data_IF_196420078448
#
_entry.id   IF_196420078448
#
_cell.length_a   1.000
_cell.length_b   1.000
_cell.length_c   1.000
_cell.angle_alpha   90.00
_cell.angle_beta   90.00
_cell.angle_gamma   90.00
#
_symmetry.space_group_name_H-M   'P 1'
#
loop_
_entity.id
_entity.type
_entity.pdbx_description
1 polymer ?
#
# COMPACT_ATOMS: atom_id res chain seq x y z
N UNK A 1 54.33 115.54 -0.53
CA UNK A 1 53.72 114.28 0.38
C UNK A 1 52.32 114.25 0.18
N UNK A 2 51.93 112.93 0.21
CA UNK A 2 50.85 112.53 1.08
C UNK A 2 49.42 113.33 1.41
N UNK A 3 48.04 112.78 0.52
CA UNK A 3 47.51 111.25 0.65
C UNK A 3 46.40 112.18 0.32
N UNK A 4 45.46 110.74 -0.56
CA UNK A 4 44.46 109.92 -0.52
C UNK A 4 43.29 110.97 0.21
N UNK A 5 42.23 111.23 -0.75
CA UNK A 5 40.97 111.20 -0.28
C UNK A 5 40.40 110.43 -1.50
N UNK A 6 40.84 109.10 -1.42
CA UNK A 6 39.58 107.92 -1.75
C UNK A 6 38.20 108.12 -1.46
N UNK A 7 37.34 108.11 -1.27
CA UNK A 7 35.69 107.99 -0.67
C UNK A 7 36.09 106.76 0.02
N UNK A 8 35.68 107.20 1.45
CA UNK A 8 35.56 106.07 2.85
C UNK A 8 33.84 105.26 2.43
N UNK A 9 32.62 105.90 1.35
CA UNK A 9 31.69 105.57 0.95
C UNK A 9 32.11 104.59 -0.27
N UNK A 10 32.76 104.20 -0.98
CA UNK A 10 33.35 103.07 -1.92
C UNK A 10 34.20 101.63 -1.40
N UNK A 11 34.21 102.15 -0.22
CA UNK A 11 35.37 100.90 0.77
C UNK A 11 34.12 99.87 1.60
N UNK A 12 32.69 100.85 1.98
CA UNK A 12 31.69 100.34 1.99
C UNK A 12 30.97 99.22 1.36
N UNK A 13 30.26 99.98 0.41
CA UNK A 13 30.01 99.16 -0.74
C UNK A 13 30.56 98.13 -1.19
N UNK A 14 31.84 98.36 -1.29
CA UNK A 14 32.56 96.90 -1.56
C UNK A 14 33.09 96.11 -0.91
N UNK A 15 32.98 96.21 0.64
CA UNK A 15 33.34 94.99 1.92
C UNK A 15 32.01 94.51 2.09
N UNK A 16 30.98 95.46 1.46
CA UNK A 16 29.16 94.38 1.86
C UNK A 16 29.37 93.85 0.61
N UNK A 17 29.76 94.00 -0.48
CA UNK A 17 29.06 93.16 -1.49
C UNK A 17 29.92 91.95 -1.62
N UNK A 18 31.22 92.22 -1.25
CA UNK A 18 32.31 90.76 -1.17
C UNK A 18 31.91 90.08 -0.10
N UNK A 19 31.14 90.54 0.87
CA UNK A 19 30.20 89.82 2.21
C UNK A 19 28.97 88.85 1.81
N UNK A 20 28.21 89.81 1.45
CA UNK A 20 26.84 89.04 0.48
C UNK A 20 27.31 88.09 -0.37
N UNK A 21 28.00 88.35 -1.27
CA UNK A 21 28.32 87.22 -2.44
C UNK A 21 29.20 85.73 -1.61
N UNK A 22 30.10 86.36 -0.48
CA UNK A 22 30.34 85.18 0.15
C UNK A 22 29.55 84.07 1.21
N UNK A 23 28.66 84.90 1.90
CA UNK A 23 27.59 84.49 2.04
C UNK A 23 26.41 83.45 1.32
N UNK A 24 26.34 83.86 0.24
CA UNK A 24 25.37 83.64 -0.91
C UNK A 24 26.32 82.04 -1.73
N UNK A 25 27.73 82.14 -1.69
CA UNK A 25 28.08 81.55 -2.13
C UNK A 25 28.57 80.28 -1.36
N UNK A 26 28.53 80.64 0.28
CA UNK A 26 28.74 79.36 1.60
C UNK A 26 27.33 78.62 1.24
N UNK A 27 26.00 79.39 1.07
CA UNK A 27 24.68 79.17 1.31
C UNK A 27 24.04 77.87 -0.04
N UNK A 28 25.04 78.45 -1.09
CA UNK A 28 24.86 77.35 -2.09
C UNK A 28 25.60 76.49 -2.17
N UNK A 29 26.77 76.51 -1.66
CA UNK A 29 27.86 74.94 -1.59
C UNK A 29 27.25 74.44 0.05
N UNK A 30 26.83 74.67 1.04
CA UNK A 30 25.47 74.19 2.21
C UNK A 30 24.38 73.50 1.08
N UNK A 31 23.85 74.21 0.09
CA UNK A 31 22.75 73.39 -0.33
C UNK A 31 23.16 72.16 -1.31
N UNK A 32 24.07 73.01 -2.02
CA UNK A 32 24.92 71.72 -2.90
C UNK A 32 25.57 70.58 -2.17
N UNK A 33 25.95 70.86 -1.47
CA UNK A 33 26.32 69.99 -0.51
C UNK A 33 25.29 68.60 0.60
N UNK A 34 23.74 69.24 0.87
CA UNK A 34 22.92 68.46 1.18
C UNK A 34 22.11 67.80 -0.18
N UNK A 35 22.15 68.76 -0.91
CA UNK A 35 21.45 67.51 -2.43
C UNK A 35 22.48 66.50 -2.66
N UNK A 36 23.87 66.76 -2.80
CA UNK A 36 24.69 65.25 -2.73
C UNK A 36 24.56 64.15 -1.53
N UNK A 37 24.14 64.77 -0.38
CA UNK A 37 23.84 64.13 0.59
C UNK A 37 23.21 63.40 0.40
N UNK A 38 21.75 63.44 0.04
CA UNK A 38 20.71 63.18 -0.40
C UNK A 38 20.67 62.81 -1.37
N UNK A 39 21.03 62.39 -2.19
CA UNK A 39 21.51 61.79 -3.76
C UNK A 39 22.36 60.53 -3.15
N UNK A 40 23.32 60.74 -1.96
CA UNK A 40 24.00 59.40 -1.72
C UNK A 40 22.91 58.39 -0.63
N UNK A 41 22.30 58.93 -0.28
CA UNK A 41 21.33 58.69 0.97
C UNK A 41 20.13 57.59 0.28
N UNK A 42 19.92 58.48 -0.82
CA UNK A 42 19.10 57.20 -2.16
C UNK A 42 19.62 56.08 -3.10
N UNK A 43 20.52 56.57 -3.14
CA UNK A 43 21.17 55.80 -3.54
C UNK A 43 22.00 54.30 -2.78
N UNK A 44 22.04 55.20 -1.56
CA UNK A 44 22.55 54.09 -0.63
C UNK A 44 21.05 52.99 -0.17
N UNK A 45 19.93 53.65 0.01
CA UNK A 45 18.68 52.92 0.13
C UNK A 45 18.31 52.34 -1.02
N UNK A 46 17.79 52.58 -2.03
CA UNK A 46 17.84 51.82 -3.53
C UNK A 46 18.30 50.76 -3.22
N UNK A 47 20.17 50.80 -3.27
CA UNK A 47 20.78 49.69 -3.04
C UNK A 47 20.60 48.72 -2.37
N UNK A 48 20.35 49.45 -1.53
CA UNK A 48 19.55 48.06 0.04
C UNK A 48 18.35 48.07 -0.25
N UNK A 49 17.77 48.16 -1.08
CA UNK A 49 16.35 47.59 -1.31
C UNK A 49 15.96 46.59 -2.46
N UNK A 50 16.93 46.73 -2.98
CA UNK A 50 17.39 45.57 -4.69
C UNK A 50 18.54 44.64 -4.18
N UNK A 51 19.06 44.83 -3.31
CA UNK A 51 19.35 43.68 -2.55
C UNK A 51 18.89 42.59 -1.48
N UNK A 52 17.79 43.51 -0.93
CA UNK A 52 17.01 42.97 -0.35
C UNK A 52 16.06 42.06 -1.16
N UNK A 53 15.66 42.62 -2.15
CA UNK A 53 14.71 42.18 -3.09
C UNK A 53 15.01 40.69 -3.74
N UNK A 54 16.59 40.96 -4.19
CA UNK A 54 17.25 40.15 -4.65
C UNK A 54 17.68 39.01 -3.99
N UNK A 55 17.81 39.36 -2.56
CA UNK A 55 17.83 37.70 -1.23
C UNK A 55 16.00 37.63 -1.31
N UNK A 56 15.23 38.34 -1.21
CA UNK A 56 14.11 37.58 -0.95
C UNK A 56 13.79 36.65 -2.26
N UNK A 57 13.95 36.84 -3.23
CA UNK A 57 13.63 36.24 -4.41
C UNK A 57 14.48 35.00 -4.45
N UNK A 58 15.78 35.36 -4.24
CA UNK A 58 16.87 33.98 -4.05
C UNK A 58 16.14 33.05 -2.80
N UNK A 59 15.81 33.29 -1.86
CA UNK A 59 15.32 32.48 -0.75
C UNK A 59 13.84 31.84 -1.48
N UNK A 60 13.07 32.58 -2.05
CA UNK A 60 11.78 32.02 -2.54
C UNK A 60 12.01 31.24 -3.60
N UNK A 61 13.14 31.36 -4.49
CA UNK A 61 13.49 30.48 -5.44
C UNK A 61 14.05 29.22 -4.65
N UNK A 62 14.96 29.40 -3.74
CA UNK A 62 15.29 28.39 -3.02
C UNK A 62 14.59 27.26 -2.35
N UNK A 63 13.24 28.03 -1.64
CA UNK A 63 12.20 27.45 -1.04
C UNK A 63 10.65 26.24 -2.09
N UNK A 64 10.91 27.33 -3.34
CA UNK A 64 10.20 26.98 -4.58
C UNK A 64 11.10 24.96 -4.85
N UNK A 65 11.92 25.29 -5.35
CA UNK A 65 12.79 24.06 -5.48
C UNK A 65 12.75 22.96 -4.05
N UNK A 66 13.13 23.74 -2.75
CA UNK A 66 13.08 22.63 -1.94
C UNK A 66 11.80 21.92 -1.76
N UNK A 67 10.70 23.10 -1.61
CA UNK A 67 9.39 22.14 -2.28
C UNK A 67 9.24 21.33 -3.23
N UNK A 68 9.39 21.56 -4.52
CA UNK A 68 9.10 20.88 -5.64
C UNK A 68 10.12 19.40 -5.90
N UNK A 69 11.37 19.04 -5.08
CA UNK A 69 12.22 17.86 -4.77
C UNK A 69 11.52 17.20 -3.89
N UNK A 70 10.71 17.96 -2.50
CA UNK A 70 10.12 17.12 -1.78
C UNK A 70 8.63 16.50 -1.94
N UNK A 71 8.08 17.16 -2.83
CA UNK A 71 7.01 16.51 -3.51
C UNK A 71 7.34 15.73 -4.73
N UNK A 72 8.57 15.31 -5.51
CA UNK A 72 8.58 14.92 -6.42
C UNK A 72 9.40 13.42 -5.59
N UNK A 73 10.13 13.47 -4.13
CA UNK A 73 10.39 12.51 -3.43
C UNK A 73 9.16 11.71 -2.83
N UNK A 74 8.16 12.61 -2.07
CA UNK A 74 7.01 12.19 -2.02
C UNK A 74 5.98 11.56 -2.65
N UNK A 75 5.89 11.88 -3.75
CA UNK A 75 5.48 11.13 -4.93
C UNK A 75 5.90 9.75 -5.33
N UNK A 76 7.36 9.73 -5.65
CA UNK A 76 8.30 8.61 -6.27
C UNK A 76 7.69 7.51 -5.24
N UNK A 77 8.03 7.64 -3.75
CA UNK A 77 8.15 6.83 -2.35
C UNK A 77 6.30 6.47 -2.53
N UNK A 78 5.25 6.88 -2.97
CA UNK A 78 3.96 6.53 -3.29
C UNK A 78 3.76 5.44 -4.00
N UNK A 79 4.43 5.86 -5.04
CA UNK A 79 4.28 4.82 -6.34
C UNK A 79 4.72 3.67 -5.87
N UNK A 80 6.45 3.82 -5.44
CA UNK A 80 6.77 2.72 -4.78
C UNK A 80 6.20 1.60 -4.10
N UNK A 81 5.62 2.61 -2.85
CA UNK A 81 4.78 1.82 -1.80
C UNK A 81 3.59 1.45 -3.10
N UNK A 82 2.62 1.79 -3.46
CA UNK A 82 1.34 0.93 -4.43
C UNK A 82 1.98 -0.20 -5.26
N UNK A 83 3.15 0.08 -5.74
CA UNK A 83 3.60 -0.37 -6.61
C UNK A 83 3.77 -2.14 -5.86
N UNK A 84 4.71 -2.11 -4.87
CA UNK A 84 4.89 -3.40 -3.68
C UNK A 84 3.62 -3.77 -3.11
N UNK A 85 2.27 -3.00 -3.30
CA UNK A 85 1.20 -3.20 -2.46
C UNK A 85 0.52 -4.02 -3.36
N UNK A 86 0.70 -3.52 -4.88
CA UNK A 86 -0.05 -4.31 -5.94
C UNK A 86 0.77 -5.60 -6.00
N UNK A 87 1.80 -5.85 -6.35
CA UNK A 87 2.41 -6.71 -6.17
C UNK A 87 2.83 -8.09 -5.32
N UNK A 88 2.32 -7.84 -4.27
CA UNK A 88 1.73 -8.29 -2.84
C UNK A 88 0.48 -8.84 -2.65
N UNK A 89 -0.38 -8.13 -3.25
CA UNK A 89 -1.43 -8.33 -3.54
C UNK A 89 -1.75 -9.53 -4.53
N UNK A 90 -1.03 -9.04 -5.85
CA UNK A 90 -0.82 -10.36 -6.97
C UNK A 90 -0.33 -11.43 -6.37
N UNK A 91 0.94 -11.48 -5.32
CA UNK A 91 1.21 -12.62 -4.39
C UNK A 91 0.22 -13.53 -4.06
N UNK A 92 -0.43 -12.97 -3.34
CA UNK A 92 -1.42 -13.37 -2.17
C UNK A 92 -2.59 -14.17 -3.47
N UNK A 93 -2.78 -13.17 -4.08
CA UNK A 93 -3.93 -13.91 -5.16
C UNK A 93 -3.59 -15.09 -5.93
N UNK A 94 -1.95 -14.60 -6.42
CA UNK A 94 -1.76 -16.05 -6.89
C UNK A 94 -1.83 -17.43 -5.97
N UNK A 95 -1.02 -17.28 -4.82
CA UNK A 95 -1.04 -18.08 -3.72
C UNK A 95 -1.93 -18.63 -2.81
N UNK A 96 -3.54 -17.70 -3.07
CA UNK A 96 -4.33 -18.13 -2.91
C UNK A 96 -5.63 -19.04 -3.86
N UNK A 97 -4.82 -18.49 -4.87
CA UNK A 97 -6.23 -19.55 -5.91
C UNK A 97 -5.07 -20.68 -6.27
N UNK A 98 -4.12 -20.85 -5.94
CA UNK A 98 -3.07 -22.06 -6.57
C UNK A 98 -3.15 -22.96 -5.31
N UNK A 99 -3.48 -22.75 -3.77
CA UNK A 99 -4.10 -23.10 -2.91
C UNK A 99 -5.37 -23.73 -2.69
N UNK A 100 -6.11 -22.82 -3.16
CA UNK A 100 -7.97 -23.45 -3.44
C UNK A 100 -7.81 -24.48 -4.42
N UNK A 101 -6.76 -23.80 -5.93
CA UNK A 101 -6.66 -25.19 -7.04
C UNK A 101 -6.22 -26.81 -6.02
N UNK A 102 -5.44 -26.58 -5.53
CA UNK A 102 -5.02 -27.91 -5.10
C UNK A 102 -5.97 -28.35 -3.43
N UNK A 103 -6.59 -28.01 -3.07
CA UNK A 103 -7.56 -27.88 -2.29
C UNK A 103 -9.09 -28.70 -2.62
N UNK A 104 -9.20 -28.18 -4.39
CA UNK A 104 -10.09 -28.55 -4.83
C UNK A 104 -9.48 -29.73 -5.81
N UNK A 105 -8.42 -30.04 -5.78
CA UNK A 105 -7.98 -31.36 -6.47
C UNK A 105 -7.75 -32.55 -5.72
N UNK A 106 -7.14 -31.75 -4.52
CA UNK A 106 -7.29 -32.78 -3.56
C UNK A 106 -8.81 -33.61 -2.72
N UNK A 107 -9.71 -32.63 -2.57
CA UNK A 107 -11.03 -32.92 -2.70
C UNK A 107 -11.66 -33.96 -3.56
N UNK A 108 -11.79 -33.51 -4.79
CA UNK A 108 -11.78 -34.50 -5.73
C UNK A 108 -11.32 -35.64 -5.71
N UNK A 109 -10.30 -35.87 -5.63
CA UNK A 109 -9.20 -37.05 -5.41
C UNK A 109 -9.80 -37.86 -4.34
N UNK A 110 -10.05 -37.38 -3.35
CA UNK A 110 -11.01 -37.87 -1.72
C UNK A 110 -12.32 -38.66 -2.49
N UNK A 111 -13.14 -37.87 -2.73
CA UNK A 111 -14.37 -38.09 -3.44
C UNK A 111 -13.99 -39.01 -4.19
N UNK A 112 -13.22 -38.85 -5.66
CA UNK A 112 -13.04 -39.83 -6.39
C UNK A 112 -13.15 -40.99 -5.71
N UNK A 113 -11.62 -41.54 -4.94
CA UNK A 113 -10.97 -42.51 -4.13
C UNK A 113 -12.29 -43.09 -3.75
N UNK A 114 -13.24 -42.36 -3.06
CA UNK A 114 -14.63 -42.91 -2.32
C UNK A 114 -15.48 -43.07 -2.98
N UNK A 115 -15.31 -42.62 -4.01
CA UNK A 115 -17.26 -43.01 -5.10
C UNK A 115 -16.16 -44.20 -5.94
N UNK A 116 -14.85 -44.45 -5.72
CA UNK A 116 -13.92 -45.93 -6.70
C UNK A 116 -14.12 -46.88 -5.39
N UNK A 117 -14.33 -46.74 -4.13
CA UNK A 117 -14.54 -47.58 -3.10
C UNK A 117 -15.62 -47.80 -3.26
N UNK A 118 -16.78 -46.96 -2.89
CA UNK A 118 -17.88 -47.41 -3.05
C UNK A 118 -18.51 -47.95 -4.57
N UNK A 119 -17.75 -47.82 -5.52
CA UNK A 119 -18.39 -48.63 -6.96
C UNK A 119 -18.09 -50.06 -6.17
N UNK A 120 -17.19 -50.61 -5.61
CA UNK A 120 -16.72 -52.19 -5.23
C UNK A 120 -18.05 -52.78 -4.62
N UNK A 121 -18.85 -51.79 -4.04
CA UNK A 121 -19.70 -52.50 -3.20
C UNK A 121 -20.60 -53.07 -4.16
N UNK A 122 -21.44 -54.10 -3.46
CA UNK A 122 -22.18 -54.69 -4.36
C UNK A 122 -23.98 -54.33 -3.60
N UNK A 123 -24.39 -53.19 -4.27
CA UNK A 123 -25.91 -53.40 -4.07
C UNK A 123 -27.07 -54.50 -3.71
N UNK A 124 -27.27 -55.06 -3.01
CA UNK A 124 -28.46 -56.16 -2.53
C UNK A 124 -29.25 -55.69 -1.91
N UNK A 125 -30.83 -56.38 -2.64
CA UNK A 125 -31.90 -56.01 -2.11
C UNK A 125 -32.52 -57.10 -1.26
N UNK A 126 -32.56 -56.70 0.15
CA UNK A 126 -32.32 -57.96 1.71
C UNK A 126 -34.37 -58.06 1.21
N UNK A 127 -34.29 -59.80 1.01
CA UNK A 127 -35.44 -61.13 0.66
C UNK A 127 -35.78 -61.90 2.16
N UNK A 128 -36.47 -62.02 2.41
CA UNK A 128 -37.36 -63.22 3.44
C UNK A 128 -36.33 -64.39 3.70
N UNK A 129 -35.60 -64.70 2.33
CA UNK A 129 -35.12 -65.85 2.36
C UNK A 129 -33.51 -65.56 2.52
N UNK A 130 -33.03 -64.19 2.37
CA UNK A 130 -31.62 -63.99 2.74
C UNK A 130 -31.11 -63.76 3.86
N UNK A 131 -29.70 -64.34 4.48
CA UNK A 131 -29.47 -64.20 5.69
C UNK A 131 -27.83 -63.68 5.30
N UNK A 132 -27.18 -63.11 6.78
CA UNK A 132 -25.75 -62.15 6.54
C UNK A 132 -24.87 -63.71 5.87
N UNK A 133 -25.22 -64.68 6.90
CA UNK A 133 -24.73 -66.51 6.54
C UNK A 133 -24.35 -66.67 4.93
N UNK A 134 -25.49 -66.85 4.17
CA UNK A 134 -25.83 -66.95 3.28
C UNK A 134 -25.48 -65.57 2.01
N UNK A 135 -25.41 -64.45 2.62
CA UNK A 135 -24.48 -63.07 1.32
C UNK A 135 -23.02 -63.26 1.92
N UNK A 136 -22.99 -63.30 2.90
CA UNK A 136 -21.32 -63.27 3.17
C UNK A 136 -20.69 -64.76 2.16
N UNK A 137 -21.22 -66.10 1.91
CA UNK A 137 -20.89 -67.12 1.69
C UNK A 137 -20.95 -67.08 0.09
N UNK A 138 -22.13 -66.56 -0.11
CA UNK A 138 -22.30 -66.13 -2.15
C UNK A 138 -21.18 -64.76 -2.41
N UNK A 139 -20.86 -63.76 -1.51
CA UNK A 139 -19.89 -62.81 -1.92
C UNK A 139 -18.58 -63.26 -1.46
N UNK A 140 -18.15 -63.59 -0.10
CA UNK A 140 -16.99 -63.71 -0.08
C UNK A 140 -16.44 -65.31 0.28
N UNK A 141 -17.27 -66.40 0.06
CA UNK A 141 -17.01 -67.74 0.19
C UNK A 141 -17.41 -68.50 1.28
N UNK A 142 -17.41 -67.58 2.55
CA UNK A 142 -17.21 -68.10 3.71
C UNK A 142 -18.44 -67.52 4.62
N UNK A 143 -19.36 -68.73 5.22
CA UNK A 143 -20.15 -68.01 6.36
C UNK A 143 -19.56 -67.07 7.74
N UNK A 144 -18.38 -67.54 8.00
CA UNK A 144 -18.37 -67.29 9.30
C UNK A 144 -17.97 -65.56 10.12
N UNK A 145 -18.05 -65.68 11.32
CA UNK A 145 -18.37 -64.45 11.92
C UNK A 145 -17.64 -63.23 11.02
N UNK A 146 -16.34 -63.22 10.95
CA UNK A 146 -15.37 -62.14 10.35
C UNK A 146 -16.52 -61.71 9.50
N UNK A 147 -16.99 -62.40 8.64
CA UNK A 147 -17.50 -62.44 7.32
C UNK A 147 -18.80 -61.76 7.35
N UNK A 148 -19.67 -62.32 7.83
CA UNK A 148 -21.26 -61.71 8.07
C UNK A 148 -21.35 -61.03 8.57
N UNK A 149 -20.59 -60.52 9.96
CA UNK A 149 -20.20 -59.39 10.29
C UNK A 149 -19.57 -57.59 9.93
N UNK A 150 -19.16 -58.14 8.97
CA UNK A 150 -18.39 -57.28 8.06
C UNK A 150 -19.81 -56.61 6.81
N UNK A 151 -20.56 -56.98 6.73
CA UNK A 151 -22.10 -57.04 6.20
C UNK A 151 -23.18 -55.75 7.05
N UNK A 152 -23.31 -57.01 8.06
CA UNK A 152 -24.12 -56.12 8.81
C UNK A 152 -22.89 -54.76 9.69
N UNK A 153 -22.25 -54.75 10.01
CA UNK A 153 -21.11 -53.20 11.14
C UNK A 153 -21.21 -52.36 10.07
N UNK A 154 -21.18 -52.75 8.38
CA UNK A 154 -21.27 -51.56 7.02
C UNK A 154 -22.62 -51.15 7.28
N UNK A 155 -23.55 -52.06 7.28
CA UNK A 155 -25.01 -51.17 6.93
C UNK A 155 -25.41 -50.94 8.15
N UNK A 156 -25.10 -51.21 9.41
CA UNK A 156 -25.95 -51.23 10.65
C UNK A 156 -26.07 -49.65 11.16
N UNK A 157 -25.92 -48.91 10.10
CA UNK A 157 -26.76 -47.61 10.49
C UNK A 157 -28.34 -47.34 9.74
N UNK A 158 -28.39 -48.25 8.95
CA UNK A 158 -29.79 -48.56 7.83
C UNK A 158 -30.64 -49.52 8.69
N UNK A 159 -30.25 -50.73 8.85
CA UNK A 159 -30.36 -52.08 9.25
C UNK A 159 -31.08 -51.61 11.33
N UNK A 160 -30.24 -51.10 11.74
CA UNK A 160 -30.57 -51.20 13.05
C UNK A 160 -29.57 -51.52 14.10
N UNK A 161 -30.02 -51.96 15.67
CA UNK A 161 -29.38 -52.68 16.16
C UNK A 161 -29.46 -54.12 16.36
N UNK A 162 -30.67 -54.67 15.28
CA UNK A 162 -30.78 -56.33 15.55
C UNK A 162 -30.66 -56.55 13.96
N UNK A 163 -29.82 -57.54 14.18
CA UNK A 163 -29.31 -58.27 12.84
C UNK A 163 -30.52 -58.98 12.09
N UNK A 164 -31.69 -59.63 12.91
CA UNK A 164 -32.49 -60.37 12.35
C UNK A 164 -33.74 -59.70 11.86
N UNK A 165 -33.79 -58.25 12.27
CA UNK A 165 -34.98 -57.59 11.93
C UNK A 165 -35.03 -56.47 10.73
N UNK A 166 -34.46 -57.08 9.70
CA UNK A 166 -34.63 -56.27 8.62
C UNK A 166 -35.46 -56.40 7.64
N UNK A 167 -36.29 -55.07 7.25
CA UNK A 167 -37.17 -54.91 6.21
C UNK A 167 -37.06 -55.37 4.86
N UNK A 168 -38.06 -56.32 4.20
CA UNK A 168 -38.22 -56.29 3.24
C UNK A 168 -37.85 -55.44 1.82
N UNK A 169 -36.92 -55.49 1.29
CA UNK A 169 -36.98 -55.07 0.32
C UNK A 169 -36.01 -53.91 0.28
N UNK A 170 -35.71 -53.87 1.40
CA UNK A 170 -34.16 -52.79 1.75
C UNK A 170 -33.20 -53.30 0.96
N UNK A 171 -32.07 -52.05 0.39
CA UNK A 171 -31.34 -52.02 -0.38
C UNK A 171 -29.99 -52.01 0.95
N UNK A 172 -29.09 -53.12 0.86
CA UNK A 172 -27.90 -53.02 1.60
C UNK A 172 -26.80 -52.85 0.82
N UNK A 173 -25.44 -52.69 1.01
CA UNK A 173 -24.21 -52.35 0.65
C UNK A 173 -23.21 -53.55 1.08
N UNK A 174 -22.98 -54.66 0.25
CA UNK A 174 -21.70 -55.81 0.42
C UNK A 174 -20.39 -55.16 -0.09
N UNK A 175 -19.58 -54.98 1.36
CA UNK A 175 -18.11 -54.31 1.05
C UNK A 175 -17.25 -55.37 0.27
N UNK A 176 -16.07 -54.88 -0.49
CA UNK A 176 -15.53 -55.68 -0.39
C UNK A 176 -14.39 -56.41 0.54
N UNK A 177 -14.47 -57.82 0.10
CA UNK A 177 -13.23 -58.32 1.13
C UNK A 177 -11.92 -57.32 1.69
N UNK A 178 -11.81 -57.14 2.93
CA UNK A 178 -10.74 -56.61 3.24
C UNK A 178 -9.23 -58.00 3.17
N UNK A 179 -8.05 -57.23 2.69
CA UNK A 179 -7.26 -58.20 2.65
C UNK A 179 -6.65 -59.04 3.75
N UNK A 180 -7.12 -58.90 4.99
CA UNK A 180 -6.52 -59.24 6.00
C UNK A 180 -7.68 -60.81 6.75
N UNK A 181 -8.85 -60.78 5.60
CA UNK A 181 -9.65 -61.76 5.79
C UNK A 181 -9.60 -62.64 4.51
N UNK A 182 -8.77 -62.17 3.81
CA UNK A 182 -8.33 -63.21 2.45
C UNK A 182 -7.41 -63.97 2.54
N UNK A 183 -6.54 -63.78 3.61
CA UNK A 183 -5.48 -64.65 3.78
C UNK A 183 -5.24 -65.37 4.86
N UNK A 184 -6.79 -66.09 5.35
CA UNK A 184 -7.00 -66.91 6.23
C UNK A 184 -7.59 -68.62 5.38
#
# INVERSE_FOLDING_TARGET
MAKEKKNIFGKIGDALTNRDEKEAAAAAAAEAAKKEAEAVRKLATDRMQKEAEARSAEKARLAAEAKAKADAEAKAKLELAQAKQKETQERIQKEFAENQAKRAAELKAKQEAEAAEKAKYIKHVWTNEDTYASLAFKHYGSIQEPYWRLIYDHNKAIIGDHPNNIRTGLEIEIPPLPDELKKK
#
